data_IF_985099299676
#
_entry.id   IF_985099299676
#
_cell.length_a   1.000
_cell.length_b   1.000
_cell.length_c   1.000
_cell.angle_alpha   90.00
_cell.angle_beta   90.00
_cell.angle_gamma   90.00
#
_symmetry.space_group_name_H-M   'P 1'
#
loop_
_entity.id
_entity.type
_entity.pdbx_description
1 polymer ?
#
# COMPACT_ATOMS: atom_id res chain seq x y z
N UNK A 1 -8.56 -4.93 1.79
CA UNK A 1 -8.26 -3.56 1.77
C UNK A 1 -7.78 -2.73 2.35
N UNK A 2 -7.36 -3.14 3.53
CA UNK A 2 -6.14 -2.09 4.57
C UNK A 2 -5.25 -2.49 3.86
N UNK A 3 -4.91 -3.22 3.95
CA UNK A 3 -3.09 -3.19 3.68
C UNK A 3 -3.11 -2.51 2.12
N UNK A 4 -3.35 -2.51 1.24
CA UNK A 4 -3.85 -2.12 -0.04
C UNK A 4 -3.71 -0.67 0.12
N UNK A 5 -4.90 -0.24 1.01
CA UNK A 5 -4.77 1.63 1.64
C UNK A 5 -3.54 1.51 2.07
N UNK A 6 -2.98 1.29 3.22
CA UNK A 6 -1.92 1.58 3.02
C UNK A 6 -0.78 1.99 2.74
N UNK A 7 -0.92 0.62 1.81
CA UNK A 7 0.67 0.55 0.93
C UNK A 7 0.51 1.75 -0.10
N UNK A 8 -0.35 1.88 -0.43
CA UNK A 8 -1.41 2.61 -1.99
C UNK A 8 -0.68 4.22 -0.97
N UNK A 9 -0.96 4.62 -0.10
CA UNK A 9 -0.36 5.66 0.56
C UNK A 9 0.89 5.75 0.97
N UNK A 10 1.27 4.68 1.47
CA UNK A 10 2.76 4.94 1.77
C UNK A 10 3.52 4.72 0.25
N UNK A 11 3.23 4.69 -0.86
CA UNK A 11 4.07 3.82 -1.56
C UNK A 11 5.11 2.64 -1.34
N UNK A 12 5.06 2.19 -0.79
CA UNK A 12 6.34 0.78 -0.12
C UNK A 12 4.94 -0.30 0.28
N UNK A 13 5.26 -1.52 0.25
CA UNK A 13 5.16 -2.70 0.63
C UNK A 13 5.95 -2.93 2.08
N UNK A 14 6.47 -2.35 2.72
CA UNK A 14 6.88 -2.30 3.82
C UNK A 14 6.10 -1.93 4.85
N UNK A 15 5.22 -1.13 4.88
CA UNK A 15 3.91 -1.16 5.62
C UNK A 15 2.92 -2.09 5.76
N UNK A 16 3.17 -3.35 4.94
CA UNK A 16 2.41 -4.62 5.23
C UNK A 16 3.03 -5.37 6.26
N UNK A 17 4.48 -5.46 6.51
CA UNK A 17 4.98 -5.92 7.86
C UNK A 17 4.29 -5.29 9.02
N UNK A 18 3.91 -4.38 9.32
CA UNK A 18 3.12 -3.81 10.45
C UNK A 18 1.51 -4.31 10.68
N UNK A 19 1.07 -4.23 9.95
CA UNK A 19 -0.45 -5.29 9.31
C UNK A 19 -0.47 -6.78 9.69
N UNK A 20 0.25 -7.19 9.09
CA UNK A 20 0.20 -8.88 9.01
C UNK A 20 0.06 -9.42 10.01
N UNK A 21 0.77 -9.14 11.50
CA UNK A 21 0.90 -10.05 12.41
C UNK A 21 -0.79 -9.10 12.90
N UNK A 22 -1.42 -8.56 12.68
CA UNK A 22 -2.61 -8.18 13.54
C UNK A 22 -3.71 -8.80 12.69
N UNK A 23 -3.55 -9.32 11.38
CA UNK A 23 -4.20 -10.09 10.54
C UNK A 23 -4.01 -11.71 11.09
N UNK A 24 -2.81 -12.24 11.04
CA UNK A 24 -2.41 -13.33 11.28
C UNK A 24 -3.29 -13.78 13.14
N UNK A 25 -3.59 -12.52 13.69
CA UNK A 25 -4.07 -12.81 15.52
C UNK A 25 -5.54 -13.26 15.06
N UNK A 26 -6.09 -12.11 14.30
CA UNK A 26 -7.50 -11.86 14.48
C UNK A 26 -7.66 -13.06 13.39
N UNK A 27 -7.49 -13.89 12.59
CA UNK A 27 -7.39 -14.92 11.67
C UNK A 27 -7.40 -16.06 12.42
N UNK A 28 -6.33 -15.74 13.19
CA UNK A 28 -6.19 -16.92 14.49
C UNK A 28 -7.71 -17.25 15.67
N UNK A 29 -8.32 -16.14 16.03
CA UNK A 29 -9.12 -15.53 16.99
C UNK A 29 -10.81 -15.93 16.12
N UNK A 30 -11.00 -15.66 14.95
CA UNK A 30 -11.66 -15.72 14.57
C UNK A 30 -11.83 -17.45 14.14
N UNK A 31 -10.75 -18.46 14.33
CA UNK A 31 -10.88 -19.43 13.55
C UNK A 31 -10.83 -19.76 12.22
N UNK A 32 -10.23 -18.51 11.39
CA UNK A 32 -10.03 -18.63 10.21
C UNK A 32 -8.36 -18.85 9.54
N UNK A 33 -8.41 -19.75 8.88
CA UNK A 33 -6.85 -20.19 8.16
C UNK A 33 -5.87 -18.73 8.37
N UNK A 34 -5.39 -18.67 8.77
CA UNK A 34 -4.43 -17.33 8.52
C UNK A 34 -3.42 -17.23 6.98
N UNK A 35 -3.44 -18.66 6.61
CA UNK A 35 -2.82 -18.06 5.06
C UNK A 35 -3.38 -17.47 4.42
N UNK A 36 -5.12 -17.72 4.18
CA UNK A 36 -5.80 -17.16 3.60
C UNK A 36 -5.82 -15.29 3.48
N UNK A 37 -6.14 -14.74 4.82
CA UNK A 37 -5.90 -13.41 4.67
C UNK A 37 -4.65 -13.14 4.37
N UNK A 38 -3.78 -13.66 5.07
CA UNK A 38 -2.27 -13.04 5.34
C UNK A 38 -1.72 -13.24 3.68
N UNK A 39 -1.83 -14.12 2.79
CA UNK A 39 -1.96 -14.32 1.73
C UNK A 39 -2.20 -13.30 0.63
N UNK A 40 -4.00 -12.82 0.66
CA UNK A 40 -4.42 -11.85 -0.14
C UNK A 40 -3.87 -10.29 0.61
N UNK A 41 -3.54 -10.42 1.85
CA UNK A 41 -2.96 -9.00 2.55
C UNK A 41 -1.40 -8.48 1.54
N UNK A 42 -0.60 -9.91 1.64
CA UNK A 42 0.88 -10.06 0.46
C UNK A 42 0.32 -9.37 -0.59
N UNK A 43 -0.88 -10.22 -1.43
CA UNK A 43 -0.81 -9.75 -2.42
C UNK A 43 -1.47 -8.37 -3.07
N UNK A 44 -2.42 -7.77 -2.19
CA UNK A 44 -3.07 -6.56 -2.31
C UNK A 44 -1.93 -5.55 -1.81
N UNK A 45 -0.75 -5.82 -1.10
CA UNK A 45 0.47 -4.75 -0.74
C UNK A 45 1.23 -4.44 -2.01
N UNK A 46 1.35 -5.83 -2.42
CA UNK A 46 2.18 -5.63 -3.55
C UNK A 46 1.80 -5.20 -5.56
N UNK A 47 0.14 -5.03 -5.30
CA UNK A 47 -0.51 -4.75 -6.38
C UNK A 47 -0.76 -3.10 -6.02
N UNK A 48 -0.76 -2.62 -4.79
CA UNK A 48 -1.03 -1.44 -4.58
C UNK A 48 0.25 -0.17 -4.64
N UNK A 49 1.64 -0.99 -4.51
CA UNK A 49 2.30 -0.11 -4.92
C UNK A 49 2.32 0.04 -6.73
N UNK A 50 2.12 -0.69 -7.24
CA UNK A 50 2.05 -0.59 -8.51
C UNK A 50 0.74 0.68 -9.36
N UNK A 51 0.02 1.01 -7.88
CA UNK A 51 -1.35 1.58 -8.26
C UNK A 51 -1.04 3.15 -7.73
N UNK A 52 0.26 2.90 -6.46
CA UNK A 52 0.54 3.78 -5.92
C UNK A 52 1.44 5.18 -6.44
N UNK A 53 0.53 6.71 -6.27
CA UNK A 53 1.44 7.64 -7.25
C UNK A 53 2.94 8.04 -7.45
N UNK A 54 2.94 7.81 -5.52
CA UNK A 54 4.61 7.86 -4.90
C UNK A 54 5.23 6.67 -4.86
N UNK A 55 5.28 5.82 -5.52
CA UNK A 55 5.66 4.70 -5.70
C UNK A 55 6.97 4.85 -7.12
N UNK A 56 7.93 3.99 -6.40
CA UNK A 56 9.45 4.37 -7.67
C UNK A 56 9.06 3.82 -8.83
N UNK A 57 8.10 2.70 -8.76
CA UNK A 57 7.43 1.98 -9.68
C UNK A 57 6.76 3.20 -10.94
N UNK A 58 6.16 3.91 -10.54
CA UNK A 58 4.92 4.73 -11.46
C UNK A 58 5.67 5.91 -11.73
N UNK A 59 6.28 6.55 -11.14
CA UNK A 59 7.65 7.57 -11.05
C UNK A 59 8.00 6.87 -12.54
N UNK A 60 9.12 5.98 -12.74
CA UNK A 60 9.67 5.11 -13.29
C UNK A 60 9.13 5.46 -14.43
N UNK A 61 7.72 4.50 -14.45
CA UNK A 61 6.71 4.89 -15.58
C UNK A 61 6.40 6.21 -16.14
N UNK A 62 6.17 6.90 -15.19
CA UNK A 62 5.85 7.97 -15.76
C UNK A 62 6.67 8.88 -16.68
N UNK A 63 8.33 8.28 -16.15
CA UNK A 63 9.54 9.14 -17.01
C UNK A 63 9.59 8.66 -18.11
N UNK A 64 9.19 7.32 -18.19
CA UNK A 64 9.38 6.52 -19.39
C UNK A 64 7.75 6.91 -20.51
N UNK A 65 7.74 7.31 -20.31
CA UNK A 65 6.00 7.70 -20.79
C UNK A 65 5.83 9.53 -21.52
N UNK A 66 6.86 10.06 -20.62
CA UNK A 66 6.79 11.72 -20.47
C UNK A 66 6.75 12.04 -22.26
N UNK A 67 7.76 11.47 -22.97
CA UNK A 67 7.69 11.82 -24.14
C UNK A 67 6.11 11.38 -25.22
N UNK A 68 5.42 10.90 -24.81
CA UNK A 68 3.87 10.04 -25.22
C UNK A 68 2.74 11.33 -24.66
N UNK A 69 3.10 12.45 -23.91
CA UNK A 69 2.26 13.10 -23.83
C UNK A 69 0.56 12.20 -22.27
N UNK A 70 1.48 11.13 -21.35
CA UNK A 70 0.70 10.52 -20.85
C UNK A 70 0.91 11.50 -19.36
N UNK A 71 0.14 12.07 -18.79
CA UNK A 71 0.19 12.27 -17.19
C UNK A 71 0.25 10.97 -16.07
N UNK A 72 -0.23 11.50 -14.99
CA UNK A 72 0.17 10.63 -13.70
C UNK A 72 -1.32 10.27 -13.75
N UNK A 73 -1.86 11.35 -14.05
CA UNK A 73 -3.56 10.56 -13.68
C UNK A 73 -3.79 9.38 -14.61
N UNK A 74 -3.34 9.36 -16.06
CA UNK A 74 -3.74 8.75 -16.77
C UNK A 74 -3.38 7.32 -16.23
N UNK A 75 -1.78 7.05 -15.90
CA UNK A 75 -1.53 5.82 -15.36
C UNK A 75 -2.35 5.16 -14.21
N UNK A 76 -3.07 6.41 -13.12
CA UNK A 76 -3.62 6.36 -11.95
C UNK A 76 -5.15 5.59 -12.43
N UNK A 77 -5.76 6.30 -13.47
CA UNK A 77 -7.23 6.05 -13.68
C UNK A 77 -7.06 4.44 -14.73
N UNK A 78 -6.23 3.57 -15.05
CA UNK A 78 -5.88 2.58 -15.23
C UNK A 78 -5.45 1.70 -14.50
N UNK A 79 -4.30 1.96 -13.26
CA UNK A 79 -3.60 1.37 -12.44
C UNK A 79 -4.72 0.74 -11.71
N UNK A 80 -5.20 1.61 -11.01
CA UNK A 80 -6.39 1.79 -9.25
C UNK A 80 -7.11 0.64 -9.91
N UNK A 81 -7.93 0.31 -10.65
CA UNK A 81 -9.41 -0.47 -10.98
C UNK A 81 -8.86 -1.75 -11.25
N UNK A 82 -7.68 -1.82 -12.33
CA UNK A 82 -6.96 -3.05 -12.65
C UNK A 82 -6.51 -3.58 -11.49
N UNK A 83 -5.43 -3.10 -10.74
CA UNK A 83 -4.75 -3.28 -8.96
C UNK A 83 -6.12 -4.08 -8.51
N UNK A 84 -7.05 -3.38 -8.18
CA UNK A 84 -8.15 -3.21 -7.19
C UNK A 84 -9.07 -4.66 -8.17
N UNK A 85 -9.38 -5.01 -8.99
CA UNK A 85 -10.17 -6.09 -9.53
C UNK A 85 -9.08 -7.30 -9.52
N UNK A 86 -7.96 -7.02 -9.49
CA UNK A 86 -7.09 -8.27 -9.20
C UNK A 86 -6.63 -9.07 -8.01
N UNK A 87 -6.85 -7.84 -7.19
CA UNK A 87 -7.23 -8.27 -5.65
C UNK A 87 -8.15 -8.87 -5.48
N UNK A 88 -8.95 -8.39 -5.68
CA UNK A 88 -10.96 -8.60 -5.65
C UNK A 88 -10.70 -10.54 -5.83
N UNK A 89 -10.51 -10.56 -7.51
CA UNK A 89 -10.20 -11.54 -7.77
C UNK A 89 -9.21 -12.94 -6.70
N UNK A 90 -8.12 -12.35 -6.78
CA UNK A 90 -7.36 -13.21 -5.61
C UNK A 90 -8.12 -13.73 -3.90
N UNK A 91 -8.78 -12.49 -4.00
CA UNK A 91 -9.47 -12.60 -2.48
C UNK A 91 -10.34 -13.51 -2.20
N UNK A 92 -11.48 -13.77 -3.89
CA UNK A 92 -12.49 -14.86 -3.92
C UNK A 92 -12.04 -16.10 -4.57
N UNK A 93 -10.82 -16.08 -4.98
CA UNK A 93 -10.07 -16.89 -4.95
C UNK A 93 -9.47 -18.06 -3.74
N UNK A 94 -8.58 -17.25 -2.97
CA UNK A 94 -8.30 -17.34 -1.47
C UNK A 94 -9.38 -18.07 -0.69
N UNK A 95 -10.50 -17.50 -0.60
CA UNK A 95 -11.51 -17.90 0.16
C UNK A 95 -12.08 -19.86 -0.27
N UNK A 96 -11.65 -19.51 -1.70
CA UNK A 96 -11.99 -20.90 -1.95
C UNK A 96 -11.05 -21.87 -1.46
N UNK A 97 -9.44 -21.81 -1.14
CA UNK A 97 -8.31 -22.79 -1.40
C UNK A 97 -8.19 -23.01 0.39
N UNK A 98 -7.71 -24.27 0.18
CA UNK A 98 -6.91 -25.35 1.07
C UNK A 98 -8.30 -25.43 1.95
N UNK A 99 -7.75 -26.52 3.15
CA UNK A 99 -9.30 -26.44 4.06
C UNK A 99 -9.21 -25.69 5.26
N UNK A 100 -10.63 -25.70 5.87
CA UNK A 100 -11.01 -25.19 7.23
C UNK A 100 -10.04 -25.77 8.07
N UNK A 101 -9.77 -24.31 9.29
CA UNK A 101 -8.91 -24.29 10.29
C UNK A 101 -9.25 -25.30 11.28
N UNK A 102 -10.47 -25.57 11.62
CA UNK A 102 -10.68 -26.48 12.43
C UNK A 102 -10.82 -28.48 11.87
N UNK A 103 -10.30 -28.30 10.63
CA UNK A 103 -10.28 -29.78 9.90
C UNK A 103 -8.77 -30.17 9.23
N UNK A 104 -8.33 -29.23 10.17
CA UNK A 104 -6.76 -29.71 9.91
C UNK A 104 -5.96 -29.62 11.23
N UNK A 105 -5.56 -31.49 10.62
CA UNK A 105 -5.33 -32.18 11.92
C UNK A 105 -3.92 -31.56 12.55
N UNK A 106 -3.13 -30.94 11.69
CA UNK A 106 -1.34 -30.20 12.27
C UNK A 106 -2.04 -28.88 13.70
N UNK A 107 -3.37 -28.06 12.67
CA UNK A 107 -3.89 -27.28 13.97
C UNK A 107 -4.61 -27.87 15.36
N UNK A 108 -5.10 -28.49 15.26
CA UNK A 108 -5.39 -29.55 16.18
C UNK A 108 -4.51 -29.96 17.71
N UNK A 109 -3.42 -30.70 16.23
CA UNK A 109 -2.46 -31.02 17.73
C UNK A 109 -1.83 -29.90 18.33
N UNK A 110 -1.69 -28.48 17.68
CA UNK A 110 -0.63 -27.42 18.42
C UNK A 110 -1.53 -26.85 19.25
N UNK A 111 -3.19 -26.87 19.16
CA UNK A 111 -4.21 -26.64 19.89
C UNK A 111 -3.94 -27.26 21.05
N UNK A 112 -3.77 -28.46 20.78
CA UNK A 112 -3.63 -29.64 22.30
C UNK A 112 -2.43 -28.97 22.96
N UNK A 113 -1.24 -28.99 22.22
CA UNK A 113 -0.46 -28.75 22.56
C UNK A 113 -0.07 -27.24 23.57
N UNK A 114 -0.52 -26.32 23.48
CA UNK A 114 -0.94 -24.89 24.13
C UNK A 114 0.02 -24.11 23.51
N UNK A 115 0.72 -24.22 22.25
CA UNK A 115 1.66 -23.62 21.85
C UNK A 115 1.16 -22.33 21.28
N UNK A 116 -0.15 -22.38 21.08
CA UNK A 116 -0.54 -20.75 21.36
C UNK A 116 -0.88 -19.69 22.09
N UNK A 117 -0.81 -20.00 23.10
CA UNK A 117 -0.98 -19.26 24.62
C UNK A 117 -0.29 -18.43 24.40
N UNK A 118 0.97 -18.47 23.97
CA UNK A 118 2.14 -17.40 24.41
C UNK A 118 2.23 -16.55 22.99
N UNK A 119 1.56 -16.61 22.28
CA UNK A 119 1.85 -15.49 21.19
C UNK A 119 0.29 -14.58 21.39
N UNK A 120 0.77 -13.73 22.18
CA UNK A 120 0.14 -12.27 22.18
C UNK A 120 1.20 -11.05 21.66
N UNK A 121 0.96 -10.87 19.85
CA UNK A 121 1.48 -9.88 19.79
C UNK A 121 0.97 -8.32 20.56
N UNK A 122 1.97 -7.77 21.82
CA UNK A 122 1.67 -6.24 21.93
C UNK A 122 1.71 -5.42 20.87
N UNK A 123 1.11 -5.14 20.49
CA UNK A 123 1.01 -3.74 19.71
C UNK A 123 1.21 -2.64 20.19
N UNK A 124 2.25 -2.30 20.47
CA UNK A 124 2.64 -1.23 21.10
C UNK A 124 1.64 0.23 20.46
N UNK A 125 0.71 0.56 21.68
CA UNK A 125 0.39 1.65 21.41
C UNK A 125 0.73 2.80 21.07
N UNK A 126 0.04 4.03 20.59
CA UNK A 126 0.47 5.06 19.80
C UNK A 126 0.20 6.02 20.77
N UNK A 127 1.75 6.28 21.68
CA UNK A 127 2.13 7.28 22.62
C UNK A 127 1.25 8.25 22.71
N UNK A 128 1.48 9.16 21.13
CA UNK A 128 0.48 10.45 21.18
C UNK A 128 0.14 10.71 19.65
N UNK A 129 -1.23 10.71 19.81
CA UNK A 129 -2.62 10.41 19.02
C UNK A 129 -2.63 11.67 18.41
N UNK A 130 -1.91 13.02 18.85
CA UNK A 130 -1.72 13.98 18.40
C UNK A 130 -1.15 14.35 17.06
N UNK A 131 0.36 13.99 17.70
CA UNK A 131 1.40 14.05 16.83
C UNK A 131 1.03 12.73 15.82
N UNK A 132 0.85 11.28 15.71
CA UNK A 132 0.33 10.59 14.66
C UNK A 132 -0.55 11.28 13.50
N UNK A 133 -1.37 11.39 14.18
CA UNK A 133 -2.33 12.11 13.15
C UNK A 133 -2.00 13.50 12.50
N UNK A 134 -1.34 14.25 13.59
CA UNK A 134 -0.53 15.14 12.54
C UNK A 134 0.63 14.79 11.07
N UNK A 135 1.34 13.43 11.66
CA UNK A 135 2.21 13.21 10.54
C UNK A 135 1.28 12.55 9.37
N UNK A 136 0.41 11.71 9.87
CA UNK A 136 -0.78 11.52 8.76
C UNK A 136 -1.54 12.28 8.02
N UNK A 137 -1.48 13.65 8.65
CA UNK A 137 -2.10 14.59 7.69
C UNK A 137 -1.34 15.24 6.97
N UNK A 138 -0.21 15.79 7.32
CA UNK A 138 1.24 16.19 6.41
C UNK A 138 1.38 14.75 5.42
N UNK A 139 1.25 13.92 5.30
CA UNK A 139 1.48 12.47 4.22
C UNK A 139 0.72 12.74 3.53
N UNK A 140 -0.48 12.69 3.97
CA UNK A 140 -1.81 12.80 2.95
C UNK A 140 -1.66 14.09 2.14
N UNK A 141 -1.64 15.00 2.98
CA UNK A 141 -1.46 16.60 2.30
C UNK A 141 -0.30 16.37 1.11
N UNK A 142 1.00 15.71 1.16
CA UNK A 142 2.40 15.65 0.64
C UNK A 142 1.69 14.78 -0.58
N UNK A 143 0.75 14.06 -0.53
CA UNK A 143 0.57 12.93 -1.57
C UNK A 143 -0.49 13.44 -2.39
N UNK A 144 -1.89 14.48 -2.01
CA UNK A 144 -2.55 15.13 -2.39
C UNK A 144 -1.31 16.19 -3.59
N UNK A 145 -0.64 16.78 -3.21
CA UNK A 145 0.20 17.76 -3.55
C UNK A 145 1.02 16.62 -5.12
N UNK A 146 1.91 15.24 -4.87
CA UNK A 146 1.86 15.03 -5.75
C UNK A 146 1.26 14.75 -7.06
N UNK A 147 -0.37 14.05 -6.86
CA UNK A 147 -0.85 13.83 -7.46
C UNK A 147 -1.66 15.03 -8.41
N UNK A 148 -1.52 16.67 -7.53
CA UNK A 148 -2.43 17.48 -8.31
C UNK A 148 -0.80 18.16 -9.06
N UNK A 149 0.29 17.94 -9.11
CA UNK A 149 1.50 18.47 -9.57
C UNK A 149 1.65 17.64 -10.79
N UNK A 150 1.40 16.22 -10.59
CA UNK A 150 1.37 14.97 -11.71
C UNK A 150 0.35 15.62 -12.76
N UNK A 151 -0.88 16.04 -12.49
CA UNK A 151 -1.77 15.95 -13.32
C UNK A 151 -2.52 17.37 -14.25
N UNK A 152 -1.87 18.03 -13.08
CA UNK A 152 -1.55 19.42 -13.82
C UNK A 152 -0.72 20.10 -14.25
N UNK A 153 0.07 20.66 -15.37
CA UNK A 153 0.85 20.94 -15.67
C UNK A 153 1.24 22.60 -14.91
N UNK A 154 -0.18 23.06 -15.12
CA UNK A 154 0.05 24.98 -15.00
C UNK A 154 0.44 24.84 -13.25
N UNK A 155 0.59 23.45 -12.42
CA UNK A 155 0.39 23.89 -10.87
C UNK A 155 2.08 23.26 -10.97
N UNK A 156 2.55 23.18 -11.60
CA UNK A 156 4.15 22.37 -11.51
C UNK A 156 4.92 23.77 -11.20
N UNK A 157 5.78 23.50 -10.10
CA UNK A 157 6.93 24.57 -10.32
C UNK A 157 7.75 24.66 -11.33
N UNK A 158 7.88 26.11 -11.52
CA UNK A 158 9.07 26.46 -12.98
C UNK A 158 10.49 26.94 -12.34
N UNK A 159 11.20 26.73 -12.72
CA UNK A 159 12.78 27.02 -12.46
C UNK A 159 12.98 27.51 -14.00
N UNK A 160 13.96 29.04 -13.68
CA UNK A 160 14.44 29.71 -14.47
C UNK A 160 15.43 29.21 -14.37
N UNK A 161 15.99 28.99 -15.57
CA UNK A 161 17.39 27.96 -15.90
C UNK A 161 18.22 29.23 -17.28
N UNK A 162 18.87 29.26 -17.49
CA UNK A 162 19.90 30.12 -18.48
C UNK A 162 19.22 30.01 -19.84
N UNK A 163 18.77 29.20 -19.96
CA UNK A 163 18.17 28.74 -21.25
C UNK A 163 16.53 28.36 -21.33
N UNK A 164 16.28 29.70 -20.21
CA UNK A 164 14.86 29.20 -19.98
C UNK A 164 13.64 28.93 -18.83
N UNK A 165 12.56 29.02 -18.93
CA UNK A 165 12.23 28.53 -17.78
C UNK A 165 11.55 26.68 -17.61
N UNK A 166 11.94 26.14 -17.28
CA UNK A 166 11.86 24.74 -17.52
C UNK A 166 11.13 24.25 -15.86
N UNK A 167 10.01 23.10 -16.64
CA UNK A 167 8.99 22.76 -15.66
C UNK A 167 10.06 21.74 -14.89
N UNK A 168 9.45 21.57 -13.04
CA UNK A 168 10.31 20.59 -12.13
C UNK A 168 10.11 19.48 -13.07
N UNK A 169 10.90 18.50 -12.95
CA UNK A 169 10.33 16.60 -12.86
C UNK A 169 9.95 16.33 -11.77
N UNK A 170 9.12 15.21 -12.11
CA UNK A 170 8.28 14.57 -10.97
C UNK A 170 8.75 14.31 -10.30
N UNK A 171 10.02 13.84 -10.61
CA UNK A 171 11.08 12.82 -9.43
C UNK A 171 11.24 13.69 -8.17
N UNK A 172 11.87 15.28 -8.80
CA UNK A 172 12.12 16.04 -7.59
C UNK A 172 11.30 16.42 -6.84
N UNK A 173 9.98 16.45 -7.49
CA UNK A 173 8.95 17.20 -6.16
C UNK A 173 8.24 16.27 -5.49
N UNK A 174 8.47 14.22 -5.90
CA UNK A 174 8.01 13.94 -5.34
C UNK A 174 9.22 13.41 -4.30
N UNK A 175 10.58 13.66 -4.27
CA UNK A 175 11.77 13.67 -3.28
C UNK A 175 11.69 14.77 -2.64
N UNK A 176 10.87 15.99 -2.87
CA UNK A 176 11.26 16.89 -1.77
C UNK A 176 9.34 17.06 -0.83
N UNK A 177 8.62 16.61 -1.78
CA UNK A 177 7.40 16.46 -0.83
C UNK A 177 7.06 15.05 0.01
N UNK A 178 8.09 14.51 0.18
CA UNK A 178 8.28 12.82 0.88
C UNK A 178 9.73 12.85 1.73
N UNK A 179 10.66 13.65 1.39
CA UNK A 179 12.21 14.23 2.74
C UNK A 179 11.39 14.95 4.08
#
# INVERSE_FOLDING_TARGET
>A
IVTYLFTFIAGTGHVAYSVLPVIAEVATETKIRPERPLGIAVIASQQAITASPISAATVALLSMLSGYGISLLDILLISIPCTFAGIMAGAIYSLRVGKDLMDDPEYQRRLASREFSNQHYEAKGVENYRKAALSVGIFILATVAIVLFGSIESLRPHFDTEGGTVLMPMAHIIEVLML
#
